data_IF_569005953135
#
_entry.id   IF_569005953135
#
_cell.length_a   1.000
_cell.length_b   1.000
_cell.length_c   1.000
_cell.angle_alpha   90.00
_cell.angle_beta   90.00
_cell.angle_gamma   90.00
#
_symmetry.space_group_name_H-M   'P 1'
#
loop_
_entity.id
_entity.type
_entity.pdbx_description
1 polymer ?
#
# COMPACT_ATOMS: atom_id res chain seq x y z
N UNK A 1 4.96 -3.45 -12.94
CA UNK A 1 5.21 -2.22 -12.99
C UNK A 1 4.72 -1.39 -12.42
N UNK A 2 5.62 -0.77 -11.23
CA UNK A 2 4.29 0.23 -10.23
C UNK A 2 4.51 1.59 -10.57
N UNK A 3 3.93 2.47 -10.66
CA UNK A 3 3.62 3.88 -11.42
C UNK A 3 3.60 4.51 -9.99
N UNK A 4 4.56 5.94 -10.17
CA UNK A 4 4.81 6.96 -9.04
C UNK A 4 3.75 7.98 -9.19
N UNK A 5 2.89 7.61 -8.30
CA UNK A 5 1.87 8.84 -8.14
C UNK A 5 2.61 10.05 -7.02
N UNK A 6 2.36 11.37 -7.20
CA UNK A 6 2.83 12.48 -6.64
C UNK A 6 2.60 12.01 -5.03
N UNK A 7 3.37 12.80 -3.98
CA UNK A 7 3.27 12.36 -2.92
C UNK A 7 2.02 12.69 -1.64
N UNK A 8 0.99 13.49 -2.17
CA UNK A 8 0.12 14.41 -1.98
C UNK A 8 -1.10 13.76 -2.03
N UNK A 9 -1.03 12.91 -3.82
CA UNK A 9 -2.34 12.95 -4.34
C UNK A 9 -2.33 11.00 -3.67
N UNK A 10 -1.43 10.58 -3.19
CA UNK A 10 -1.35 8.89 -2.89
C UNK A 10 -1.35 8.87 -1.32
N UNK A 11 -1.32 10.13 -0.51
CA UNK A 11 -2.14 10.29 0.63
C UNK A 11 -3.63 10.09 0.59
N UNK A 12 -4.33 11.55 -0.21
CA UNK A 12 -5.47 11.37 -0.24
C UNK A 12 -6.33 9.84 -1.08
N UNK A 13 -5.62 9.07 -2.15
CA UNK A 13 -5.85 8.28 -2.41
C UNK A 13 -6.24 7.05 -1.44
N UNK A 14 -5.27 6.78 -0.84
CA UNK A 14 -4.77 5.80 0.48
C UNK A 14 -5.86 5.91 1.42
N UNK A 15 -6.35 7.30 1.65
CA UNK A 15 -7.11 7.96 2.55
C UNK A 15 -6.74 7.71 4.07
N UNK A 16 -4.96 8.09 4.03
CA UNK A 16 -4.29 8.26 5.14
C UNK A 16 -2.83 8.64 5.30
N UNK A 17 -2.87 9.30 6.66
CA UNK A 17 -1.17 10.46 6.38
C UNK A 17 -0.06 9.63 6.35
N UNK A 18 1.21 9.17 6.11
CA UNK A 18 1.80 8.92 6.24
C UNK A 18 2.45 8.75 7.23
N UNK A 19 2.48 7.00 8.13
CA UNK A 19 2.65 6.25 8.97
C UNK A 19 4.48 6.52 9.16
N UNK A 20 4.84 6.40 10.61
CA UNK A 20 6.76 6.87 10.44
C UNK A 20 7.25 5.78 9.82
N UNK A 21 7.04 4.83 10.22
CA UNK A 21 7.55 3.07 9.84
C UNK A 21 6.44 2.51 8.96
N UNK A 22 5.08 2.31 8.96
CA UNK A 22 4.28 1.80 8.43
C UNK A 22 3.93 2.00 7.23
N UNK A 23 4.03 0.92 5.94
CA UNK A 23 3.20 1.00 4.93
C UNK A 23 1.78 1.21 5.27
N UNK A 24 1.12 1.81 4.92
CA UNK A 24 -0.45 1.82 4.31
C UNK A 24 -0.39 1.26 2.77
N UNK A 25 -1.97 0.96 2.86
CA UNK A 25 -2.40 0.66 0.83
C UNK A 25 -3.96 0.36 1.35
N UNK A 26 -4.69 1.10 -0.12
CA UNK A 26 -6.05 0.89 -0.54
C UNK A 26 -6.09 0.26 -1.53
N UNK A 27 -6.87 -1.26 -1.53
CA UNK A 27 -7.38 -1.40 -3.03
C UNK A 27 -8.76 -0.60 -3.24
N UNK A 28 -8.40 -0.04 -4.27
CA UNK A 28 -9.56 0.91 -4.96
C UNK A 28 -10.52 0.42 -5.75
N UNK A 29 -11.64 -0.48 -5.72
CA UNK A 29 -12.23 -1.38 -6.41
C UNK A 29 -12.55 -0.77 -7.57
N UNK A 30 -12.98 0.11 -7.73
CA UNK A 30 -13.68 1.40 -8.90
C UNK A 30 -12.72 0.92 -9.82
N UNK A 31 -11.51 1.60 -9.40
CA UNK A 31 -10.01 1.39 -10.63
C UNK A 31 -9.38 0.32 -10.45
N UNK A 32 -9.56 -1.15 -10.04
CA UNK A 32 -9.49 -2.50 -9.99
C UNK A 32 -7.60 -2.19 -9.95
N UNK A 33 -7.16 -1.00 -8.93
CA UNK A 33 -6.24 -0.55 -8.95
C UNK A 33 -5.55 -1.15 -7.02
N UNK A 34 -4.43 -1.33 -6.78
CA UNK A 34 -3.81 -1.02 -5.27
C UNK A 34 -2.92 -0.36 -5.15
N UNK A 35 -3.14 0.94 -4.11
CA UNK A 35 -1.87 1.77 -4.53
C UNK A 35 -1.15 1.66 -3.11
N UNK A 36 -0.21 2.32 -2.99
CA UNK A 36 0.71 1.64 -1.94
C UNK A 36 1.44 3.26 -1.12
N UNK A 37 1.20 3.43 -0.38
CA UNK A 37 1.71 4.85 0.75
C UNK A 37 2.96 4.17 1.54
N UNK A 38 3.62 4.56 1.01
CA UNK A 38 5.21 4.14 1.78
C UNK A 38 5.52 5.24 3.16
N UNK A 39 5.64 4.45 3.90
CA UNK A 39 6.44 5.32 5.54
C UNK A 39 6.98 6.52 5.16
N UNK A 40 7.11 7.36 6.21
CA UNK A 40 8.04 8.49 5.66
C UNK A 40 9.65 7.87 5.80
N UNK A 41 9.92 7.32 6.97
CA UNK A 41 11.17 6.24 6.83
C UNK A 41 12.00 6.03 5.30
N UNK A 42 10.59 5.09 4.84
CA UNK A 42 10.81 4.67 3.45
C UNK A 42 11.31 5.77 2.33
N UNK A 43 10.58 6.79 2.33
CA UNK A 43 10.48 8.34 1.83
C UNK A 43 11.70 8.33 1.56
N UNK A 44 12.10 8.75 2.71
CA UNK A 44 13.56 9.81 3.07
C UNK A 44 14.47 9.12 3.18
N UNK A 45 14.27 7.82 3.25
CA UNK A 45 15.77 7.00 2.56
C UNK A 45 16.45 6.85 1.68
N UNK A 46 16.33 7.76 0.52
CA UNK A 46 16.32 7.91 -0.30
C UNK A 46 16.53 6.84 -1.60
N UNK A 47 15.82 5.77 -1.27
CA UNK A 47 15.97 4.76 -1.80
C UNK A 47 14.81 5.31 -2.86
N UNK A 48 14.94 4.50 -4.17
CA UNK A 48 13.93 4.03 -5.58
C UNK A 48 12.70 3.48 -4.62
N UNK A 49 11.67 3.94 -4.71
CA UNK A 49 10.34 3.78 -3.98
C UNK A 49 10.13 2.21 -5.11
N UNK A 50 10.43 2.10 -6.46
CA UNK A 50 10.02 0.98 -7.13
C UNK A 50 10.78 -0.21 -6.80
N UNK A 51 11.87 0.22 -6.01
CA UNK A 51 13.13 -0.89 -5.50
C UNK A 51 12.62 -1.61 -3.99
N UNK A 52 11.61 -0.68 -3.47
CA UNK A 52 11.21 -1.08 -2.07
C UNK A 52 10.35 -2.56 -1.81
N UNK A 53 10.34 -3.00 -1.16
CA UNK A 53 9.92 -4.53 -1.12
C UNK A 53 8.65 -4.61 -1.41
N UNK A 54 8.26 -3.80 -1.17
CA UNK A 54 6.61 -4.15 -1.39
C UNK A 54 5.92 -3.20 -2.10
N UNK A 55 6.77 -2.79 -3.14
CA UNK A 55 6.71 -2.50 -4.60
C UNK A 55 6.60 -3.48 -5.12
N UNK A 56 7.95 -4.31 -4.82
CA UNK A 56 8.35 -5.60 -5.54
C UNK A 56 7.48 -6.59 -5.46
N UNK A 57 6.47 -6.53 -4.28
CA UNK A 57 6.14 -7.82 -3.62
C UNK A 57 4.48 -7.11 -4.77
N UNK A 58 3.79 -6.03 -4.67
CA UNK A 58 2.85 -5.65 -5.49
C UNK A 58 2.77 -5.84 -7.07
N UNK A 59 4.33 -5.57 -7.61
CA UNK A 59 4.03 -6.06 -8.97
C UNK A 59 4.48 -7.91 -9.21
N UNK A 60 4.99 -8.96 -7.98
CA UNK A 60 4.58 -10.08 -7.67
C UNK A 60 2.98 -10.67 -7.62
N UNK A 61 2.18 -9.32 -7.45
CA UNK A 61 1.22 -9.73 -7.41
C UNK A 61 0.54 -9.74 -6.12
N UNK A 62 -0.65 -9.81 -5.87
CA UNK A 62 -1.87 -9.26 -4.76
C UNK A 62 -2.47 -10.73 -4.20
N UNK A 63 -2.91 -11.04 -3.16
CA UNK A 63 -3.28 -12.23 -2.64
C UNK A 63 -5.35 -11.79 -2.80
N UNK A 64 -6.04 -11.91 -3.62
CA UNK A 64 -7.51 -11.84 -3.75
C UNK A 64 -8.18 -12.06 -2.38
N UNK A 65 -7.87 -13.05 -2.25
CA UNK A 65 -8.76 -13.57 -0.96
C UNK A 65 -8.83 -12.99 0.11
N UNK A 66 -7.14 -12.15 -0.15
CA UNK A 66 -6.51 -11.95 1.71
C UNK A 66 -7.43 -10.21 1.33
N UNK A 67 -7.40 -10.01 0.24
CA UNK A 67 -7.79 -8.08 0.02
C UNK A 67 -9.52 -8.49 -0.10
N UNK A 68 -10.30 -8.90 -0.34
CA UNK A 68 -11.51 -8.92 -0.41
C UNK A 68 -12.71 -8.51 0.52
N UNK A 69 -11.68 -8.79 1.64
CA UNK A 69 -12.65 -8.38 2.78
C UNK A 69 -11.77 -6.60 3.23
N UNK A 70 -10.87 -6.18 2.55
CA UNK A 70 -10.71 -4.90 3.02
C UNK A 70 -10.52 -4.02 1.42
N UNK A 71 -11.14 -4.18 0.48
CA UNK A 71 -11.94 -3.00 -0.54
C UNK A 71 -11.66 -1.73 0.11
N UNK A 72 -11.39 -0.79 -0.35
CA UNK A 72 -11.31 0.39 -0.88
C UNK A 72 -11.24 1.33 1.21
N UNK A 73 -10.65 0.29 1.75
CA UNK A 73 -10.29 0.72 3.39
C UNK A 73 -8.86 1.12 3.02
N UNK A 74 -8.27 2.04 3.99
CA UNK A 74 -6.91 2.22 4.03
C UNK A 74 -6.45 0.47 5.29
N UNK A 75 -5.49 0.21 4.88
CA UNK A 75 -5.00 -0.66 5.92
C UNK A 75 -3.38 -0.88 5.85
N UNK A 76 -2.83 -1.15 7.07
CA UNK A 76 -1.40 -1.15 7.11
C UNK A 76 -1.12 -2.67 5.95
N UNK A 77 0.68 -2.87 5.63
CA UNK A 77 0.87 -4.05 4.46
C UNK A 77 1.76 -4.49 4.90
N UNK A 78 1.57 -5.76 4.43
CA UNK A 78 2.61 -6.67 4.89
C UNK A 78 3.04 -7.30 3.92
N UNK A 79 4.07 -8.29 3.73
CA UNK A 79 4.60 -8.97 2.40
C UNK A 79 4.64 -10.48 3.11
N UNK A 80 3.75 -11.47 2.64
CA UNK A 80 3.92 -12.97 2.58
C UNK A 80 4.22 -14.11 1.56
N UNK A 81 4.76 -14.56 1.28
CA UNK A 81 5.35 -15.62 0.16
C UNK A 81 5.26 -14.40 -0.90
N UNK A 82 6.34 -13.65 -1.05
CA UNK A 82 6.18 -12.37 -1.55
C UNK A 82 5.17 -11.74 -2.13
N UNK A 83 3.97 -11.87 -2.06
CA UNK A 83 3.18 -11.22 -2.49
C UNK A 83 2.27 -10.03 -1.15
N UNK A 84 1.90 -9.27 -1.63
CA UNK A 84 1.32 -7.69 -1.05
C UNK A 84 0.08 -8.43 -0.12
N UNK A 85 -0.06 -8.21 0.93
CA UNK A 85 -1.39 -9.02 1.65
C UNK A 85 -1.39 -7.31 2.93
N UNK A 86 -2.56 -7.27 2.85
CA UNK A 86 -3.33 -6.23 4.06
C UNK A 86 -3.05 -7.11 5.62
N UNK A 87 -2.79 -6.23 6.55
CA UNK A 87 -2.50 -6.34 8.00
C UNK A 87 -4.29 -6.38 8.34
N UNK A 88 -4.88 -7.75 9.11
CA UNK A 88 -5.83 -7.26 9.68
C UNK A 88 -6.23 -6.90 11.15
N UNK A 89 -6.93 -6.07 10.99
CA UNK A 89 -7.27 -5.44 12.31
C UNK A 89 -6.25 -4.03 12.04
N UNK A 90 -5.83 -3.62 11.21
CA UNK A 90 -5.19 -2.08 10.99
C UNK A 90 -6.16 -1.54 9.89
N UNK A 91 -7.25 -1.67 9.61
CA UNK A 91 -8.69 -0.97 8.93
C UNK A 91 -9.01 0.61 9.75
N UNK A 92 -8.14 1.73 8.92
CA UNK A 92 -8.18 3.10 9.31
C UNK A 92 -10.16 3.74 8.79
N UNK A 93 -10.77 3.66 9.90
CA UNK A 93 -12.06 3.66 9.63
C UNK A 93 -12.35 5.80 9.83
N UNK A 94 -12.20 6.28 8.92
CA UNK A 94 -12.63 8.11 9.10
C UNK A 94 -14.02 7.73 9.22
#
# INVERSE_FOLDING_TARGET
MSDLVPADEIERIVGVDRHRKAHFGRAVSAEQTVYILHSRECRDSGIDLRECRFSVALDRGIKPEAWSAHQDVPVALGVWHGRLIPLKGTEVVR
#
